data_IF_382337018207
#
_entry.id   IF_382337018207
#
_cell.length_a   1.000
_cell.length_b   1.000
_cell.length_c   1.000
_cell.angle_alpha   90.00
_cell.angle_beta   90.00
_cell.angle_gamma   90.00
#
_symmetry.space_group_name_H-M   'P 1'
#
loop_
_entity.id
_entity.type
_entity.pdbx_description
1 polymer ?
#
# COMPACT_ATOMS: atom_id res chain seq x y z
N UNK A 1 -0.13 8.37 10.31
CA UNK A 1 0.72 7.75 11.13
C UNK A 1 0.89 6.69 11.84
N UNK A 2 0.51 6.67 13.21
CA UNK A 2 -0.37 5.66 14.03
C UNK A 2 -1.20 4.43 13.86
N UNK A 3 -1.72 4.34 12.96
CA UNK A 3 -2.74 4.02 12.23
C UNK A 3 -1.98 2.62 11.33
N UNK A 4 -1.04 3.55 10.55
CA UNK A 4 -0.42 2.71 9.41
C UNK A 4 0.94 1.89 10.45
N UNK A 5 1.58 2.23 11.44
CA UNK A 5 2.42 1.76 12.32
C UNK A 5 1.86 0.94 12.77
N UNK A 6 0.42 0.64 13.11
CA UNK A 6 -0.37 -0.70 13.62
C UNK A 6 -0.87 -1.52 12.93
N UNK A 7 -0.87 -1.17 11.26
CA UNK A 7 -1.18 -2.11 10.50
C UNK A 7 -0.26 -2.67 9.57
N UNK A 8 0.76 -2.38 9.90
CA UNK A 8 2.32 -2.64 9.28
C UNK A 8 3.11 -3.77 10.23
N UNK A 9 2.45 -3.69 11.93
CA UNK A 9 3.23 -4.34 12.93
C UNK A 9 2.15 -5.04 13.26
N UNK A 10 0.91 -5.65 12.27
CA UNK A 10 -0.18 -6.95 12.40
C UNK A 10 0.49 -7.88 11.49
N UNK A 11 1.02 -9.12 12.25
CA UNK A 11 1.63 -10.38 11.56
C UNK A 11 0.77 -11.17 10.72
N UNK A 12 -0.53 -11.28 11.42
CA UNK A 12 -1.22 -12.04 10.16
C UNK A 12 -1.76 -11.61 8.43
N UNK A 13 -0.90 -10.38 9.24
CA UNK A 13 -1.18 -9.16 7.59
C UNK A 13 -0.10 -9.04 6.45
N UNK A 14 0.98 -9.06 7.30
CA UNK A 14 2.49 -8.45 6.77
C UNK A 14 3.26 -10.02 6.78
N UNK A 15 2.54 -11.32 7.18
CA UNK A 15 3.68 -12.27 6.93
C UNK A 15 3.51 -12.68 5.35
N UNK A 16 2.76 -11.96 4.67
CA UNK A 16 3.16 -11.91 2.75
C UNK A 16 3.81 -11.11 2.42
N UNK A 17 4.28 -10.25 2.86
CA UNK A 17 4.87 -9.11 2.08
C UNK A 17 6.46 -9.55 2.11
N UNK A 18 7.26 -9.03 0.78
CA UNK A 18 7.95 -9.35 0.60
C UNK A 18 9.64 -9.66 1.45
N UNK A 19 9.57 -8.83 2.08
CA UNK A 19 10.21 -8.09 3.48
C UNK A 19 9.43 -8.20 4.57
N UNK A 20 9.15 -9.32 5.86
CA UNK A 20 8.46 -9.25 7.19
C UNK A 20 9.82 -8.69 7.69
N UNK A 21 9.76 -7.11 7.95
CA UNK A 21 10.36 -6.25 9.11
C UNK A 21 9.89 -6.96 10.55
N UNK A 22 10.89 -7.62 11.18
CA UNK A 22 10.01 -8.04 12.50
C UNK A 22 9.77 -7.41 13.18
N UNK A 23 9.68 -5.74 13.65
CA UNK A 23 8.87 -4.97 13.62
C UNK A 23 8.97 -3.36 12.89
N UNK A 24 8.06 -3.29 12.59
CA UNK A 24 8.21 -1.42 11.87
C UNK A 24 7.99 -0.88 12.79
N UNK A 25 9.33 0.43 12.89
CA UNK A 25 9.43 1.28 14.05
C UNK A 25 8.34 2.79 13.05
N UNK A 26 8.28 3.89 13.78
CA UNK A 26 7.43 4.83 13.48
C UNK A 26 8.76 5.61 11.93
N UNK A 27 10.37 5.75 12.86
CA UNK A 27 10.71 6.41 11.92
C UNK A 27 11.35 5.61 10.87
N UNK A 28 11.34 4.20 10.81
CA UNK A 28 11.64 3.16 9.46
C UNK A 28 10.09 3.70 8.86
N UNK A 29 9.35 3.71 8.93
CA UNK A 29 8.05 3.86 8.22
C UNK A 29 7.79 4.99 7.42
N UNK A 30 8.49 6.42 8.41
CA UNK A 30 8.55 7.63 7.71
C UNK A 30 9.63 7.81 6.66
N UNK A 31 10.65 7.14 6.89
CA UNK A 31 11.42 7.11 5.74
C UNK A 31 11.10 6.21 4.51
N UNK A 32 10.21 5.31 4.70
CA UNK A 32 10.01 4.75 3.68
C UNK A 32 8.84 5.25 2.70
N UNK A 33 7.72 6.06 3.57
CA UNK A 33 7.38 6.72 2.58
C UNK A 33 7.34 7.96 2.47
N UNK A 34 8.68 8.22 2.19
CA UNK A 34 9.29 9.74 1.51
C UNK A 34 10.15 9.30 0.88
N UNK A 35 10.36 8.43 0.25
CA UNK A 35 11.35 7.95 -1.03
C UNK A 35 11.09 7.25 -1.95
N UNK A 36 10.74 8.15 -3.54
CA UNK A 36 10.85 7.35 -4.54
C UNK A 36 9.38 6.51 -4.86
N UNK A 37 8.36 6.86 -3.82
CA UNK A 37 6.87 6.05 -3.67
C UNK A 37 5.76 6.87 -4.26
N UNK A 38 4.65 6.18 -4.26
CA UNK A 38 3.47 7.08 -4.39
C UNK A 38 2.51 6.19 -3.40
N UNK A 39 3.06 6.99 -2.71
CA UNK A 39 1.50 6.42 -1.10
C UNK A 39 0.15 7.08 -0.86
N UNK A 40 -0.35 5.81 -0.64
CA UNK A 40 -1.87 6.53 -0.44
C UNK A 40 -2.50 5.41 0.77
N UNK A 41 -3.21 6.25 1.31
CA UNK A 41 -4.34 5.67 2.18
C UNK A 41 -5.83 5.52 1.63
N UNK A 42 -6.51 4.43 1.62
CA UNK A 42 -7.32 4.00 1.24
C UNK A 42 -8.67 4.26 2.19
N UNK A 43 -9.62 4.96 1.78
CA UNK A 43 -10.79 5.55 2.58
C UNK A 43 -11.72 4.84 2.10
N UNK A 44 -12.85 4.91 2.85
CA UNK A 44 -14.64 4.18 3.09
C UNK A 44 -15.23 5.60 3.60
N UNK A 45 -15.97 5.90 2.78
CA UNK A 45 -16.77 7.14 3.68
C UNK A 45 -15.99 8.00 5.06
N UNK A 46 -14.57 8.43 4.30
CA UNK A 46 -13.94 9.38 5.32
C UNK A 46 -13.38 8.24 6.25
N UNK A 47 -13.46 6.80 6.27
CA UNK A 47 -12.96 6.24 7.22
C UNK A 47 -11.13 5.91 6.84
N UNK A 48 -10.44 5.42 7.08
CA UNK A 48 -9.25 4.67 6.79
C UNK A 48 -9.08 3.12 6.95
N UNK A 49 -9.16 2.41 5.43
CA UNK A 49 -9.22 1.26 5.86
C UNK A 49 -7.83 0.29 5.87
N UNK A 50 -7.65 1.18 4.54
CA UNK A 50 -5.99 0.42 4.01
C UNK A 50 -4.71 1.14 3.72
N UNK A 51 -4.17 0.93 3.17
CA UNK A 51 -2.79 1.00 2.71
C UNK A 51 -2.44 0.82 1.15
N UNK A 52 -1.93 1.73 0.29
CA UNK A 52 -1.87 0.90 -1.56
C UNK A 52 -0.44 1.97 -1.75
N UNK A 53 0.64 1.82 -2.63
CA UNK A 53 1.98 2.18 -2.96
C UNK A 53 2.06 1.96 -4.17
N UNK A 54 2.59 2.48 -4.68
CA UNK A 54 3.23 2.24 -6.45
C UNK A 54 5.31 2.77 -6.08
N UNK A 55 5.92 1.71 -5.95
CA UNK A 55 7.33 1.89 -5.92
C UNK A 55 8.28 1.40 -6.44
N UNK A 56 9.64 1.46 -6.48
CA UNK A 56 10.48 0.66 -7.39
C UNK A 56 10.82 1.44 -9.09
N UNK A 57 9.67 2.93 -9.11
CA UNK A 57 9.64 3.25 -10.29
C UNK A 57 10.85 3.47 -10.95
N UNK A 58 10.98 2.87 -12.41
CA UNK A 58 12.15 2.80 -13.07
C UNK A 58 11.37 2.73 -14.69
N UNK A 59 12.17 3.35 -15.61
CA UNK A 59 11.68 3.46 -17.15
C UNK A 59 10.17 3.05 -17.19
N UNK A 60 9.70 3.73 -16.72
CA UNK A 60 8.00 3.63 -16.77
C UNK A 60 7.36 1.64 -16.15
N UNK A 61 8.26 1.71 -15.11
CA UNK A 61 7.46 0.51 -14.80
C UNK A 61 7.96 0.85 -12.89
N UNK A 62 7.11 -0.08 -12.29
CA UNK A 62 6.64 0.09 -10.71
C UNK A 62 6.03 -1.19 -10.14
N UNK A 63 6.07 -1.65 -8.92
CA UNK A 63 5.19 -2.37 -8.33
C UNK A 63 4.50 -1.52 -7.31
N UNK A 64 3.21 -2.16 -7.39
CA UNK A 64 2.21 -2.34 -6.46
C UNK A 64 2.15 -2.84 -5.12
N UNK A 65 1.96 -2.45 -4.18
CA UNK A 65 1.71 -2.92 -3.05
C UNK A 65 -0.23 -2.48 -2.34
N UNK A 66 -0.38 -3.67 -1.41
CA UNK A 66 -1.78 -3.34 -1.39
C UNK A 66 -2.08 -3.98 0.35
N UNK A 67 -2.54 -3.16 1.39
CA UNK A 67 -2.90 -3.56 2.35
C UNK A 67 -4.33 -3.33 2.56
N UNK A 68 -4.82 -3.97 3.36
CA UNK A 68 -6.32 -3.81 3.99
C UNK A 68 -5.88 -4.25 5.56
N UNK A 69 -5.52 -2.79 6.10
CA UNK A 69 -5.78 -3.06 7.68
C UNK A 69 -6.48 -3.13 8.45
N UNK A 70 -7.61 -2.98 8.47
CA UNK A 70 -8.79 -2.74 9.34
C UNK A 70 -9.65 -4.33 8.86
N UNK A 71 -9.25 -5.66 9.70
CA UNK A 71 -9.92 -6.65 9.53
C UNK A 71 -11.06 -7.12 9.41
N UNK A 72 -11.89 -6.11 9.55
CA UNK A 72 -13.62 -6.24 9.08
C UNK A 72 -13.65 -5.83 7.95
N UNK A 73 -12.96 -5.35 6.90
CA UNK A 73 -12.99 -5.07 5.91
C UNK A 73 -12.51 -6.11 4.95
N UNK A 74 -11.90 -7.32 5.22
CA UNK A 74 -11.21 -8.20 4.39
C UNK A 74 -12.40 -9.45 4.01
N UNK A 75 -11.73 -10.18 2.89
CA UNK A 75 -13.14 -10.81 2.02
C UNK A 75 -13.89 -9.94 1.65
N UNK A 76 -14.20 -8.35 1.44
CA UNK A 76 -14.98 -8.42 0.98
C UNK A 76 -14.99 -7.03 -0.55
N UNK A 77 -13.89 -7.64 -1.11
CA UNK A 77 -13.63 -6.61 -2.79
C UNK A 77 -13.17 -5.93 -2.04
N UNK A 78 -12.69 -4.86 -1.25
CA UNK A 78 -12.12 -4.05 -0.98
C UNK A 78 -10.64 -3.71 -1.57
N UNK A 79 -9.89 -4.75 -1.68
CA UNK A 79 -8.49 -5.40 -2.16
C UNK A 79 -8.76 -4.72 -3.48
N UNK A 80 -9.56 -5.49 -4.34
CA UNK A 80 -9.42 -5.07 -6.01
C UNK A 80 -9.92 -3.86 -6.23
N UNK A 81 -11.12 -3.46 -5.68
CA UNK A 81 -11.32 -1.60 -5.62
C UNK A 81 -9.67 -0.91 -5.36
N UNK A 82 -9.20 -1.09 -4.48
CA UNK A 82 -7.79 -0.97 -3.92
C UNK A 82 -6.93 -0.40 -5.37
N UNK A 83 -6.77 -1.80 -5.74
CA UNK A 83 -6.05 -2.58 -6.64
C UNK A 83 -6.28 -1.65 -7.94
N UNK A 84 -7.87 -1.85 -8.51
CA UNK A 84 -8.21 -0.83 -9.72
C UNK A 84 -8.02 0.65 -9.77
N UNK A 85 -7.99 1.59 -8.52
CA UNK A 85 -8.17 3.12 -8.35
C UNK A 85 -6.44 2.75 -8.31
N UNK A 86 -5.24 2.59 -7.81
CA UNK A 86 -3.61 2.50 -7.86
C UNK A 86 -3.33 2.03 -9.34
N UNK A 87 -4.08 1.16 -10.34
CA UNK A 87 -3.26 1.17 -11.39
C UNK A 87 -4.00 1.74 -12.47
N UNK A 88 -5.43 2.97 -12.50
CA UNK A 88 -6.05 3.94 -12.73
C UNK A 88 -5.33 5.31 -12.84
N UNK A 89 -4.48 5.06 -11.58
CA UNK A 89 -3.42 6.25 -10.88
C UNK A 89 -2.55 6.16 -11.59
N UNK A 90 -1.88 4.82 -12.02
CA UNK A 90 -0.28 4.42 -12.29
C UNK A 90 -0.35 4.57 -13.78
N UNK A 91 -1.24 3.71 -14.58
CA UNK A 91 -1.93 4.22 -15.75
C UNK A 91 -2.17 5.29 -16.51
N UNK A 92 -3.10 5.92 -16.04
CA UNK A 92 -3.97 7.10 -16.65
C UNK A 92 -3.06 8.64 -16.12
N UNK A 93 -2.74 8.83 -15.07
CA UNK A 93 -2.10 10.09 -14.40
C UNK A 93 -0.62 9.71 -14.66
N UNK A 94 0.30 8.79 -13.74
CA UNK A 94 1.99 8.87 -13.86
C UNK A 94 2.30 8.55 -14.89
N UNK A 95 1.29 7.45 -16.05
CA UNK A 95 1.76 7.13 -17.53
C UNK A 95 2.80 5.85 -17.80
N UNK A 96 2.66 5.35 -16.17
CA UNK A 96 3.11 3.91 -16.41
C UNK A 96 3.19 2.55 -17.05
N UNK A 97 4.23 2.15 -18.26
CA UNK A 97 3.75 1.03 -18.74
C UNK A 97 3.25 -0.10 -18.52
N UNK A 98 4.10 -0.70 -17.68
CA UNK A 98 3.77 -2.01 -16.80
C UNK A 98 3.95 -1.62 -15.06
N UNK A 99 3.26 -2.40 -14.35
CA UNK A 99 3.00 -2.35 -13.27
C UNK A 99 2.85 -3.84 -12.76
N UNK A 100 3.85 -4.54 -11.70
CA UNK A 100 4.03 -5.31 -11.17
C UNK A 100 3.49 -5.50 -9.41
N UNK A 101 3.06 -6.59 -8.90
CA UNK A 101 2.60 -6.94 -7.94
C UNK A 101 3.06 -7.90 -7.20
#
# INVERSE_FOLDING_TARGET
MPLLLKWFNDREDTKYMEDPVDVYTYEYLKERINKDSYDFVALLDDKPIGFCSIYNAKDGTGEISILIGDKEYRGRGYGEEVLREICNYGFGLLLFKELFA
#
